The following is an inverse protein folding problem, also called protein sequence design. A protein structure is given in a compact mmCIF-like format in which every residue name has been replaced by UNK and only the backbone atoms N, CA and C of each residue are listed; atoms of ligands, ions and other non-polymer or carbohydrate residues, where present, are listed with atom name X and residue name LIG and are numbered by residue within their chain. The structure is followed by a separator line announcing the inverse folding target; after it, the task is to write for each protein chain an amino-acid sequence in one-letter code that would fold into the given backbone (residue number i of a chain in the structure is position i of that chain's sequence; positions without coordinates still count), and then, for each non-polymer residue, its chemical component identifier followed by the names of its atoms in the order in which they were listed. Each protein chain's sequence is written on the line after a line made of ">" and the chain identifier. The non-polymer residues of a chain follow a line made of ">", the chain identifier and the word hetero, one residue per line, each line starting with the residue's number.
data_IF_960982133573
#
_entry.id   IF_960982133573
#
_cell.length_a   1.000
_cell.length_b   1.000
_cell.length_c   1.000
_cell.angle_alpha   90.00
_cell.angle_beta   90.00
_cell.angle_gamma   90.00
#
_symmetry.space_group_name_H-M   'P 1'
#
loop_
_entity.id
_entity.type
_entity.pdbx_description
1 polymer ?
#
# COMPACT_ATOMS: atom_id res chain seq x y z
N UNK A 1 36.44 10.12 35.91
CA UNK A 1 35.85 10.06 34.92
C UNK A 1 34.27 10.55 35.44
N UNK A 2 34.17 11.84 35.00
CA UNK A 2 32.84 12.69 35.65
C UNK A 2 31.57 11.92 35.78
N UNK A 3 30.89 12.03 37.02
CA UNK A 3 29.81 11.90 37.70
C UNK A 3 28.78 11.49 36.37
N UNK A 4 28.44 12.44 35.57
CA UNK A 4 27.52 12.31 34.69
C UNK A 4 27.69 11.43 33.41
N UNK A 5 28.47 10.85 33.23
CA UNK A 5 28.72 10.27 32.41
C UNK A 5 28.17 8.79 32.91
N UNK A 6 28.36 8.29 34.36
CA UNK A 6 28.66 7.30 35.10
C UNK A 6 26.90 6.95 35.16
N UNK A 7 26.22 8.08 35.42
CA UNK A 7 24.37 8.13 35.37
C UNK A 7 24.00 7.61 33.80
N UNK A 8 24.65 8.33 32.56
CA UNK A 8 24.05 7.77 31.52
C UNK A 8 24.66 6.47 30.83
N UNK A 9 25.49 5.99 31.80
CA UNK A 9 25.75 4.48 30.80
C UNK A 9 24.74 3.58 32.00
N UNK A 10 24.59 3.45 32.72
CA UNK A 10 23.39 3.07 33.98
C UNK A 10 22.08 3.12 33.40
N UNK A 11 21.64 3.82 32.52
CA UNK A 11 20.56 3.80 32.08
C UNK A 11 20.63 3.63 30.51
N UNK A 12 21.26 3.47 30.03
CA UNK A 12 21.59 3.19 28.40
C UNK A 12 21.76 1.87 28.60
N UNK A 13 22.64 1.46 29.34
CA UNK A 13 22.52 -0.35 29.62
C UNK A 13 21.29 -1.37 29.38
N UNK A 14 20.41 -0.86 30.43
CA UNK A 14 19.21 -1.99 30.44
C UNK A 14 18.05 -1.40 29.21
N UNK A 15 18.10 -0.74 28.50
CA UNK A 15 17.25 0.37 27.71
C UNK A 15 17.85 -0.42 26.34
N UNK A 16 19.13 -0.64 26.46
CA UNK A 16 19.95 -1.64 24.97
C UNK A 16 19.31 -2.55 25.16
N UNK A 17 19.38 -3.47 26.28
CA UNK A 17 18.81 -4.61 26.69
C UNK A 17 17.35 -4.92 26.63
N UNK A 18 16.74 -4.16 26.94
CA UNK A 18 15.29 -4.06 26.72
C UNK A 18 14.83 -4.16 25.33
N UNK A 19 15.35 -3.29 23.99
CA UNK A 19 15.36 -3.37 23.00
C UNK A 19 15.80 -4.74 21.98
N UNK A 20 16.77 -5.37 22.92
CA UNK A 20 17.46 -6.51 22.18
C UNK A 20 16.61 -7.57 22.64
N UNK A 21 15.67 -8.02 23.76
CA UNK A 21 14.65 -8.53 23.92
C UNK A 21 13.86 -8.55 23.55
N UNK A 22 13.69 -9.35 22.24
CA UNK A 22 12.33 -9.99 21.39
C UNK A 22 11.54 -10.83 21.84
N UNK A 23 10.27 -10.04 22.82
CA UNK A 23 9.32 -10.87 23.26
C UNK A 23 8.45 -10.85 21.79
N UNK A 24 7.44 -12.09 22.10
CA UNK A 24 6.46 -11.56 21.51
C UNK A 24 5.49 -10.28 21.82
N UNK A 25 6.16 -9.12 21.19
CA UNK A 25 5.03 -8.47 21.13
C UNK A 25 3.50 -8.47 20.51
N UNK A 26 2.26 -8.51 21.34
CA UNK A 26 1.44 -8.50 20.81
C UNK A 26 0.81 -7.55 19.88
N UNK A 27 1.78 -6.53 19.92
CA UNK A 27 1.80 -5.44 19.09
C UNK A 27 0.70 -5.91 17.57
N UNK A 28 0.78 -6.76 16.90
CA UNK A 28 -0.27 -7.14 15.67
C UNK A 28 -1.21 -7.90 16.38
N UNK A 29 -2.35 -6.90 16.84
CA UNK A 29 -3.78 -7.26 17.29
C UNK A 29 -4.05 -7.82 15.59
N UNK A 30 -4.26 -9.16 15.68
CA UNK A 30 -5.21 -9.94 14.79
C UNK A 30 -6.25 -9.21 14.85
N UNK A 31 -7.00 -8.02 14.32
CA UNK A 31 -8.41 -8.31 14.40
C UNK A 31 -9.03 -8.83 14.18
N UNK A 32 -10.27 -10.01 14.97
CA UNK A 32 -10.93 -10.98 14.81
C UNK A 32 -11.74 -10.74 13.46
N UNK A 33 -12.09 -11.94 12.91
CA UNK A 33 -13.55 -12.18 12.09
C UNK A 33 -14.37 -11.54 12.85
N UNK A 34 -14.71 -10.10 12.53
CA UNK A 34 -15.40 -9.17 11.27
C UNK A 34 -15.08 -8.31 11.30
N UNK A 35 -14.46 -7.65 12.17
CA UNK A 35 -13.70 -6.12 11.81
C UNK A 35 -12.33 -5.76 11.69
N UNK A 36 -11.82 -6.64 11.42
CA UNK A 36 -10.73 -6.31 10.17
C UNK A 36 -10.61 -6.44 9.25
N UNK A 37 -11.67 -7.11 8.66
CA UNK A 37 -12.00 -7.30 7.20
C UNK A 37 -12.84 -5.93 6.78
N UNK A 38 -13.90 -5.56 7.37
CA UNK A 38 -14.71 -4.26 7.47
C UNK A 38 -13.81 -3.06 7.11
N UNK A 39 -13.10 -2.99 8.36
CA UNK A 39 -12.16 -1.47 7.92
C UNK A 39 -11.03 -1.59 6.98
N UNK A 40 -10.53 -2.94 6.81
CA UNK A 40 -9.98 -3.39 5.45
C UNK A 40 -10.36 -3.17 4.41
N UNK A 41 -11.50 -3.23 4.29
CA UNK A 41 -12.61 -3.39 2.77
C UNK A 41 -12.86 -1.52 3.30
N UNK A 42 -13.41 -1.14 4.37
CA UNK A 42 -13.18 0.50 4.07
C UNK A 42 -12.39 1.32 3.68
N UNK A 43 -11.23 0.90 3.96
CA UNK A 43 -9.85 1.44 3.74
C UNK A 43 -9.90 2.07 2.33
N UNK A 44 -9.83 0.11 1.35
CA UNK A 44 -9.98 0.12 -0.02
C UNK A 44 -10.80 1.37 -0.82
N UNK A 45 -11.84 1.63 -0.15
CA UNK A 45 -13.21 2.64 -0.60
C UNK A 45 -12.27 4.13 -0.39
N UNK A 46 -11.98 4.24 0.52
CA UNK A 46 -12.05 5.39 0.88
C UNK A 46 -10.49 5.68 -0.16
N UNK A 47 -9.78 4.69 0.39
CA UNK A 47 -8.61 4.79 -1.21
C UNK A 47 -8.83 5.24 -2.65
N UNK A 48 -9.66 4.74 -3.09
CA UNK A 48 -10.26 5.01 -4.00
C UNK A 48 -10.61 6.55 -4.02
N UNK A 49 -11.36 6.76 -3.23
CA UNK A 49 -11.95 8.16 -3.29
C UNK A 49 -10.93 8.66 -2.87
N UNK A 50 -10.11 9.07 -2.31
CA UNK A 50 -8.71 9.90 -2.25
C UNK A 50 -8.04 10.05 -3.33
N UNK A 51 -8.18 8.87 -4.22
CA UNK A 51 -7.34 9.51 -5.62
C UNK A 51 -8.24 9.62 -6.79
N UNK A 52 -9.42 9.16 -6.43
CA UNK A 52 -10.52 10.09 -7.49
C UNK A 52 -10.31 11.66 -7.09
N UNK A 53 -10.18 12.20 -5.96
CA UNK A 53 -10.21 13.67 -5.53
C UNK A 53 -8.89 13.91 -6.17
N UNK A 54 -7.88 13.34 -5.93
CA UNK A 54 -6.67 13.58 -6.42
C UNK A 54 -6.61 13.85 -7.79
N UNK A 55 -6.62 12.93 -8.33
CA UNK A 55 -7.21 12.73 -10.16
C UNK A 55 -7.94 14.58 -10.59
N UNK A 56 -9.47 14.40 -10.07
CA UNK A 56 -9.99 15.30 -10.36
C UNK A 56 -9.20 16.54 -9.94
N UNK A 57 -8.59 17.34 -9.23
CA UNK A 57 -8.08 18.12 -9.12
C UNK A 57 -6.42 18.23 -9.71
N UNK A 58 -6.33 17.45 -10.13
CA UNK A 58 -4.84 17.26 -10.78
C UNK A 58 -5.72 17.95 -12.17
N UNK A 59 -6.36 17.61 -13.10
CA UNK A 59 -6.90 17.63 -13.75
C UNK A 59 -7.69 19.12 -14.13
N UNK A 60 -8.22 19.52 -12.77
CA UNK A 60 -9.20 21.06 -12.99
C UNK A 60 -8.09 22.28 -12.65
N UNK A 61 -7.10 21.62 -12.21
CA UNK A 61 -5.66 22.99 -12.35
C UNK A 61 -5.33 23.28 -12.95
N UNK A 62 -5.15 21.99 -14.34
CA UNK A 62 -4.11 21.81 -15.46
C UNK A 62 -2.80 21.26 -14.75
N UNK A 63 -2.51 21.02 -13.79
CA UNK A 63 -1.31 20.51 -13.27
C UNK A 63 -0.43 19.33 -14.61
N UNK A 64 -1.50 18.64 -14.75
CA UNK A 64 -1.01 17.36 -15.70
C UNK A 64 -0.57 17.89 -17.29
N UNK A 65 -0.37 19.42 -17.02
CA UNK A 65 0.89 19.63 -18.27
C UNK A 65 2.55 19.75 -17.90
N UNK A 66 2.47 19.38 -17.12
CA UNK A 66 4.00 19.05 -16.45
C UNK A 66 4.18 17.74 -16.55
N UNK A 67 5.66 17.17 -16.86
CA UNK A 67 5.42 15.70 -17.23
C UNK A 67 5.72 15.08 -15.34
N UNK A 68 5.92 15.59 -14.09
CA UNK A 68 5.99 15.40 -12.77
C UNK A 68 4.36 15.04 -12.28
N UNK A 69 3.64 15.79 -12.57
CA UNK A 69 1.80 15.72 -12.33
C UNK A 69 1.76 14.47 -13.19
N UNK A 70 1.76 14.51 -14.45
CA UNK A 70 1.35 13.53 -15.14
C UNK A 70 1.58 11.51 -14.24
N UNK A 71 2.92 11.63 -13.80
CA UNK A 71 3.42 10.19 -13.60
C UNK A 71 2.34 10.32 -12.11
N UNK A 72 2.09 11.19 -11.79
CA UNK A 72 1.09 11.38 -10.10
C UNK A 72 -0.15 11.10 -10.93
N UNK A 73 -0.55 11.84 -11.78
CA UNK A 73 -1.80 11.15 -12.28
C UNK A 73 -1.86 9.90 -12.72
N UNK A 74 -1.41 9.48 -12.92
CA UNK A 74 -1.06 8.24 -13.97
C UNK A 74 -0.74 7.01 -12.75
N UNK A 75 -0.27 7.52 -11.36
CA UNK A 75 -0.32 6.70 -9.99
C UNK A 75 -1.70 6.47 -9.34
N UNK A 76 -1.85 7.48 -9.45
CA UNK A 76 -3.75 7.75 -9.22
C UNK A 76 -4.48 6.68 -9.67
N UNK A 77 -4.49 6.97 -10.84
CA UNK A 77 -5.14 5.91 -11.92
C UNK A 77 -4.97 4.60 -11.40
N UNK A 78 -3.81 3.87 -11.67
CA UNK A 78 -3.16 2.70 -11.46
C UNK A 78 -3.71 2.38 -9.90
N UNK A 79 -3.23 3.35 -8.61
CA UNK A 79 -4.29 2.62 -7.45
C UNK A 79 -5.25 2.97 -7.69
N UNK A 80 -6.32 3.24 -7.68
CA UNK A 80 -7.30 3.12 -7.99
C UNK A 80 -8.06 1.90 -8.31
N UNK A 81 -7.68 1.53 -10.01
CA UNK A 81 -7.89 -0.07 -10.22
C UNK A 81 -7.11 -0.75 -9.44
N UNK A 82 -5.82 -1.22 -8.96
CA UNK A 82 -5.29 -1.69 -7.80
C UNK A 82 -6.50 -1.94 -6.13
N UNK A 83 -6.77 -1.02 -6.32
CA UNK A 83 -8.23 -0.77 -5.00
C UNK A 83 -9.11 -1.50 -5.05
N UNK A 84 -9.59 -1.40 -6.30
CA UNK A 84 -10.67 -2.33 -6.71
C UNK A 84 -10.46 -3.43 -6.83
N UNK A 85 -9.89 -3.87 -7.60
CA UNK A 85 -9.07 -5.24 -7.65
C UNK A 85 -8.39 -6.06 -6.57
N UNK A 86 -8.13 -5.40 -5.22
CA UNK A 86 -7.80 -5.75 -4.18
C UNK A 86 -9.26 -5.94 -3.26
N UNK A 87 -10.24 -5.05 -3.18
CA UNK A 87 -10.85 -5.06 -2.73
C UNK A 87 -12.02 -6.17 -3.23
N UNK A 88 -12.02 -6.66 -5.06
CA UNK A 88 -13.20 -7.73 -5.20
C UNK A 88 -12.24 -9.51 -4.66
N UNK A 89 -10.84 -9.21 -4.81
CA UNK A 89 -10.25 -10.63 -3.79
C UNK A 89 -10.72 -10.85 -3.02
N UNK A 90 -10.73 -9.77 -1.67
CA UNK A 90 -11.10 -10.01 -0.79
C UNK A 90 -12.62 -10.35 -0.46
N UNK A 91 -13.46 -9.77 -1.27
CA UNK A 91 -14.55 -10.23 -1.76
C UNK A 91 -14.95 -11.68 -2.16
N UNK A 92 -13.93 -11.91 -2.99
CA UNK A 92 -14.27 -13.42 -3.05
C UNK A 92 -13.79 -14.36 -2.18
N UNK A 93 -12.58 -14.05 -1.62
CA UNK A 93 -12.18 -14.63 -0.49
C UNK A 93 -12.80 -14.71 0.71
N UNK A 94 -13.86 -13.84 0.93
CA UNK A 94 -15.34 -14.20 2.40
C UNK A 94 -15.94 -15.52 1.71
N UNK A 95 -16.00 -15.46 0.21
CA UNK A 95 -17.18 -16.51 -0.80
C UNK A 95 -16.42 -17.50 -1.19
N UNK A 96 -15.20 -17.73 -0.38
CA UNK A 96 -14.32 -18.97 -1.09
C UNK A 96 -14.87 -20.36 -0.77
N UNK A 97 -15.62 -20.88 0.39
CA UNK A 97 -16.20 -21.93 0.34
C UNK A 97 -17.90 -22.16 -0.70
N UNK A 98 -18.05 -21.44 -1.56
CA UNK A 98 -18.93 -21.52 -2.41
C UNK A 98 -17.21 -21.99 -3.66
N UNK A 99 -16.26 -21.26 -4.13
CA UNK A 99 -15.42 -21.29 -5.11
C UNK A 99 -14.72 -22.33 -5.08
N UNK A 100 -14.93 -23.56 -4.09
CA UNK A 100 -14.39 -24.49 -4.00
C UNK A 100 -12.17 -24.30 -3.83
N UNK A 101 -12.34 -22.90 -3.33
CA UNK A 101 -10.60 -22.68 -3.01
C UNK A 101 -10.41 -23.02 -1.73
N UNK A 102 -9.36 -23.91 -1.21
CA UNK A 102 -9.27 -24.15 -0.30
C UNK A 102 -7.35 -23.33 0.26
N UNK A 103 -7.05 -23.17 1.20
CA UNK A 103 -5.89 -22.78 1.55
C UNK A 103 -5.34 -23.61 2.03
N UNK A 104 -4.55 -24.85 1.47
CA UNK A 104 -3.83 -25.40 1.91
C UNK A 104 -2.76 -25.14 3.08
N UNK A 105 -2.29 -24.23 2.83
CA UNK A 105 -1.31 -23.63 3.81
C UNK A 105 -0.41 -22.03 3.73
N UNK A 106 -0.11 -21.19 4.39
CA UNK A 106 0.01 -20.13 4.18
C UNK A 106 0.83 -19.24 2.88
N UNK A 107 1.60 -20.27 2.17
CA UNK A 107 1.98 -20.15 1.16
C UNK A 107 1.34 -20.94 -0.42
N UNK A 108 0.46 -21.98 0.12
CA UNK A 108 -0.10 -22.44 -0.94
C UNK A 108 -1.85 -22.48 -0.82
N UNK A 109 -2.15 -21.56 -1.96
CA UNK A 109 -3.99 -21.88 -2.05
C UNK A 109 -4.02 -23.66 -3.53
N UNK A 110 -4.91 -23.98 -3.05
CA UNK A 110 -5.47 -24.83 -3.72
C UNK A 110 -6.81 -24.34 -4.55
N UNK A 111 -6.91 -24.07 -6.01
CA UNK A 111 -8.28 -23.84 -6.68
C UNK A 111 -8.85 -24.93 -7.37
N UNK A 112 -10.06 -25.93 -6.66
CA UNK A 112 -10.36 -26.92 -6.99
C UNK A 112 -11.49 -26.23 -7.93
N UNK A 113 -11.37 -26.72 -9.39
CA UNK A 113 -12.43 -26.57 -10.22
C UNK A 113 -13.70 -27.31 -10.14
N UNK A 114 -14.44 -26.84 -9.66
CA UNK A 114 -16.13 -27.18 -9.12
C UNK A 114 -16.43 -27.22 -10.69
N UNK A 115 -16.95 -28.40 -11.05
CA UNK A 115 -17.65 -28.07 -12.78
C UNK A 115 -18.37 -27.18 -13.10
N UNK A 116 -17.85 -25.85 -14.04
CA UNK A 116 -18.47 -25.23 -14.23
C UNK A 116 -17.91 -23.73 -14.13
N UNK A 117 -16.44 -23.86 -13.08
CA UNK A 117 -16.46 -22.30 -12.55
C UNK A 117 -14.84 -21.91 -13.30
N UNK A 118 -14.28 -22.53 -14.10
CA UNK A 118 -13.62 -22.01 -14.14
C UNK A 118 -12.64 -20.77 -14.72
N UNK A 119 -13.88 -19.98 -15.19
CA UNK A 119 -13.89 -18.35 -16.05
C UNK A 119 -13.26 -17.65 -14.44
N UNK A 120 -14.21 -18.10 -13.47
CA UNK A 120 -14.32 -17.35 -12.08
C UNK A 120 -12.69 -17.46 -11.54
N UNK A 121 -12.46 -18.94 -11.53
CA UNK A 121 -11.01 -19.28 -11.27
C UNK A 121 -9.60 -18.82 -11.36
N UNK A 122 -10.13 -18.30 -13.01
CA UNK A 122 -9.16 -17.68 -13.60
C UNK A 122 -9.09 -16.31 -13.46
N UNK A 123 -10.52 -15.20 -13.46
CA UNK A 123 -10.61 -14.16 -12.74
C UNK A 123 -9.81 -14.11 -11.22
N UNK A 124 -10.06 -14.57 -10.83
CA UNK A 124 -9.24 -14.87 -8.86
C UNK A 124 -8.35 -14.93 -9.38
N UNK A 125 -7.29 -15.59 -10.10
CA UNK A 125 -6.01 -15.54 -10.07
C UNK A 125 -5.32 -14.75 -10.48
N UNK A 126 -5.72 -14.30 -11.67
CA UNK A 126 -5.39 -12.53 -11.90
C UNK A 126 -5.45 -11.22 -10.73
N UNK A 127 -6.78 -11.50 -10.60
CA UNK A 127 -6.58 -10.68 -9.39
C UNK A 127 -6.27 -10.67 -8.31
N UNK A 128 -5.78 -11.81 -7.35
CA UNK A 128 -5.20 -12.11 -6.87
C UNK A 128 -2.98 -11.11 -7.41
N UNK A 129 -3.00 -10.83 -8.34
CA UNK A 129 -1.34 -10.46 -8.83
C UNK A 129 -1.11 -9.17 -8.18
N UNK A 130 -1.60 -8.98 -7.12
CA UNK A 130 -1.22 -7.81 -6.43
C UNK A 130 -0.50 -6.51 -7.10
N UNK A 131 0.58 -7.09 -7.50
CA UNK A 131 1.73 -6.75 -8.24
C UNK A 131 1.94 -5.81 -9.66
N UNK A 132 0.58 -6.54 -9.96
CA UNK A 132 0.41 -6.03 -11.68
C UNK A 132 0.04 -4.67 -11.89
N UNK A 133 -1.07 -3.95 -10.79
CA UNK A 133 -0.87 -2.54 -10.59
C UNK A 133 -0.20 -1.67 -10.12
N UNK A 134 -0.37 -2.56 -8.47
CA UNK A 134 0.75 -1.70 -6.99
C UNK A 134 2.34 -1.66 -7.94
N UNK A 135 3.40 -1.95 -8.18
CA UNK A 135 4.30 -1.69 -8.51
C UNK A 135 4.25 -0.48 -9.53
N UNK A 136 3.75 -0.99 -10.17
CA UNK A 136 3.94 -0.13 -11.70
C UNK A 136 3.28 1.67 -10.88
N UNK A 137 2.13 1.60 -10.23
CA UNK A 137 1.73 3.05 -9.46
C UNK A 137 2.71 3.72 -8.63
N UNK A 138 3.52 2.34 -8.01
CA UNK A 138 4.95 3.04 -6.99
C UNK A 138 6.01 3.69 -8.14
N UNK A 139 6.38 2.69 -8.84
CA UNK A 139 7.24 3.55 -10.14
C UNK A 139 6.30 5.00 -10.41
N UNK A 140 5.29 5.56 -11.05
CA UNK A 140 4.65 6.42 -11.26
C UNK A 140 5.07 7.38 -10.08
N UNK A 141 4.60 6.91 -8.62
CA UNK A 141 4.48 7.86 -7.81
C UNK A 141 5.51 8.39 -7.75
N UNK A 142 6.62 7.56 -7.29
CA UNK A 142 7.91 7.86 -7.08
C UNK A 142 8.96 8.82 -8.27
N UNK A 143 8.59 8.25 -9.56
CA UNK A 143 9.12 9.25 -10.84
C UNK A 143 8.47 10.81 -11.09
N UNK A 144 7.27 10.70 -10.62
CA UNK A 144 6.47 11.92 -9.98
C UNK A 144 7.28 12.83 -9.22
N UNK A 145 7.13 12.46 -7.94
CA UNK A 145 7.19 12.90 -7.03
C UNK A 145 8.82 13.53 -7.02
N UNK A 146 9.79 12.81 -7.80
CA UNK A 146 11.14 13.34 -7.73
C UNK A 146 11.13 14.42 -9.04
N UNK A 147 10.47 14.12 -10.17
CA UNK A 147 10.37 15.56 -10.94
C UNK A 147 9.79 16.40 -10.65
N UNK A 148 8.77 16.49 -9.79
CA UNK A 148 8.43 18.06 -9.03
C UNK A 148 9.56 18.33 -8.49
N UNK A 149 9.95 17.57 -7.20
CA UNK A 149 11.27 18.42 -6.85
C UNK A 149 12.69 18.77 -7.33
N UNK A 150 12.69 18.04 -8.44
CA UNK A 150 13.75 18.48 -9.55
C UNK A 150 13.88 19.76 -10.00
N UNK A 151 12.25 19.97 -10.18
CA UNK A 151 11.76 21.02 -10.87
C UNK A 151 11.85 21.92 -9.78
N UNK A 152 11.27 21.97 -8.82
CA UNK A 152 11.00 22.83 -7.52
C UNK A 152 12.91 23.61 -7.17
N UNK A 153 13.54 22.46 -7.42
CA UNK A 153 15.17 23.02 -6.67
C UNK A 153 15.70 24.00 -7.69
N UNK A 154 15.04 23.92 -9.02
CA UNK A 154 15.64 24.54 -10.24
C UNK A 154 15.07 25.99 -10.33
N UNK A 155 14.02 25.89 -10.01
CA UNK A 155 13.34 27.09 -9.93
C UNK A 155 14.43 27.95 -8.32
N UNK A 156 13.79 27.44 -7.51
CA UNK A 156 14.67 27.98 -6.38
C UNK A 156 16.15 28.60 -6.58
N UNK A 157 16.92 28.03 -7.65
CA UNK A 157 18.15 28.38 -7.75
C UNK A 157 18.05 29.83 -8.80
N UNK A 158 17.34 29.63 -9.83
CA UNK A 158 16.88 30.27 -10.85
C UNK A 158 16.44 31.75 -10.38
N UNK A 159 15.30 31.83 -8.76
CA UNK A 159 14.66 33.09 -8.30
C UNK A 159 15.82 33.46 -7.16
N UNK A 160 17.29 32.77 -7.35
CA UNK A 160 18.09 33.31 -6.07
C UNK A 160 18.90 34.43 -6.82
N UNK A 161 19.11 34.11 -7.79
CA UNK A 161 20.19 35.10 -8.56
C UNK A 161 19.56 36.35 -8.89
N UNK A 162 18.20 37.01 -8.93
CA UNK A 162 17.47 38.59 -8.85
C UNK A 162 17.59 39.31 -7.94
#
# INVERSE_FOLDING_TARGET
>A
MKPFVRKLTIFAGPFIVFLLLAGPAWATQKHGQPEGLYVHQMAHIFFIISMGILEFWLRQRNLTNERGWKYLQLAAVLFILWNIDAALVHLMEEHLNVLGISRIDFWHLKIENTQGQDAISLIYYFLKMDHLLCVPAMFCLYYGLKTILKNTALVDREGGDA
#
